data_IF_830889934336
#
_entry.id   IF_830889934336
#
_cell.length_a   1.000
_cell.length_b   1.000
_cell.length_c   1.000
_cell.angle_alpha   90.00
_cell.angle_beta   90.00
_cell.angle_gamma   90.00
#
_symmetry.space_group_name_H-M   'P 1'
#
loop_
_entity.id
_entity.type
_entity.pdbx_description
1 polymer ?
#
# COMPACT_ATOMS: atom_id res chain seq x y z
N UNK A 1 15.38 -13.81 -7.41
CA UNK A 1 14.51 -12.09 -7.17
C UNK A 1 13.82 -12.19 -7.68
N UNK A 2 12.40 -11.27 -7.57
CA UNK A 2 11.28 -11.21 -8.47
C UNK A 2 11.10 -11.23 -9.91
N UNK A 3 12.48 -10.34 -10.56
CA UNK A 3 12.73 -9.92 -11.67
C UNK A 3 13.74 -10.95 -12.47
N UNK A 4 14.07 -11.82 -11.48
CA UNK A 4 14.50 -12.91 -12.44
C UNK A 4 13.51 -14.06 -12.75
N UNK A 5 12.59 -14.21 -11.47
CA UNK A 5 11.55 -15.28 -11.44
C UNK A 5 10.67 -14.68 -12.65
N UNK A 6 10.88 -13.38 -13.31
CA UNK A 6 9.43 -12.85 -14.44
C UNK A 6 10.57 -13.23 -15.72
N UNK A 7 11.62 -13.52 -15.75
CA UNK A 7 12.79 -13.83 -17.06
C UNK A 7 12.54 -15.57 -17.09
N UNK A 8 12.38 -15.76 -15.94
CA UNK A 8 12.26 -17.58 -16.25
C UNK A 8 10.65 -18.02 -16.50
N UNK A 9 9.61 -17.42 -15.93
CA UNK A 9 8.35 -17.74 -16.12
C UNK A 9 7.79 -16.71 -18.39
N UNK A 10 8.87 -16.07 -18.36
CA UNK A 10 8.56 -16.21 -19.88
C UNK A 10 10.10 -16.90 -20.98
N UNK A 11 10.15 -17.84 -20.48
CA UNK A 11 11.20 -19.15 -20.98
C UNK A 11 12.64 -18.40 -21.30
N UNK A 12 13.49 -17.95 -20.78
CA UNK A 12 14.24 -17.27 -20.89
C UNK A 12 14.93 -17.70 -19.95
N UNK A 13 16.77 -18.65 -20.04
CA UNK A 13 17.48 -18.89 -19.00
C UNK A 13 17.83 -17.61 -18.36
N UNK A 14 18.15 -17.54 -17.20
CA UNK A 14 18.25 -16.30 -15.88
C UNK A 14 19.84 -16.76 -16.36
N UNK A 15 20.50 -15.81 -16.92
CA UNK A 15 22.39 -15.78 -17.12
C UNK A 15 22.69 -15.44 -15.76
N UNK A 16 23.48 -16.25 -15.40
CA UNK A 16 24.90 -15.43 -14.13
C UNK A 16 24.85 -13.56 -14.09
N UNK A 17 25.26 -13.45 -15.55
CA UNK A 17 25.91 -12.13 -15.67
C UNK A 17 24.13 -10.84 -15.82
N UNK A 18 24.38 -10.23 -14.73
CA UNK A 18 23.56 -8.88 -14.79
C UNK A 18 23.30 -8.20 -15.85
N UNK A 19 24.28 -7.96 -16.54
CA UNK A 19 23.95 -7.18 -17.97
C UNK A 19 23.08 -7.61 -19.00
N UNK A 20 22.96 -8.97 -19.22
CA UNK A 20 22.46 -9.36 -19.78
C UNK A 20 20.91 -9.80 -19.31
N UNK A 21 20.19 -10.14 -17.89
CA UNK A 21 19.48 -9.72 -17.35
C UNK A 21 18.40 -8.80 -17.34
N UNK A 22 19.39 -7.43 -17.19
CA UNK A 22 18.73 -5.85 -17.91
C UNK A 22 18.22 -5.82 -18.98
N UNK A 23 19.06 -6.26 -20.27
CA UNK A 23 18.90 -6.03 -21.50
C UNK A 23 17.36 -6.53 -21.80
N UNK A 24 17.52 -8.65 -21.05
CA UNK A 24 16.30 -9.31 -20.76
C UNK A 24 14.74 -8.38 -20.96
N UNK A 25 15.08 -7.70 -19.55
CA UNK A 25 14.20 -6.51 -18.57
C UNK A 25 13.88 -5.85 -19.60
N UNK A 26 14.50 -5.31 -20.59
CA UNK A 26 14.24 -4.43 -21.54
C UNK A 26 13.68 -4.17 -22.47
N UNK A 27 13.78 -6.10 -22.29
CA UNK A 27 13.05 -6.74 -23.80
C UNK A 27 11.54 -6.84 -23.48
N UNK A 28 10.83 -7.48 -24.61
CA UNK A 28 9.29 -7.89 -24.40
C UNK A 28 9.19 -9.27 -23.44
N UNK A 29 8.91 -9.11 -22.49
CA UNK A 29 8.58 -9.84 -21.51
C UNK A 29 7.09 -9.39 -20.75
N UNK A 30 6.69 -10.58 -20.78
CA UNK A 30 5.42 -10.52 -19.92
C UNK A 30 5.24 -10.18 -18.60
N UNK A 31 5.25 -9.52 -18.20
CA UNK A 31 5.13 -9.27 -16.33
C UNK A 31 3.64 -10.07 -15.74
N UNK A 32 3.35 -10.43 -14.51
CA UNK A 32 2.13 -10.56 -14.39
C UNK A 32 1.59 -9.15 -14.17
N UNK A 33 0.12 -9.85 -14.51
CA UNK A 33 -1.04 -9.30 -15.35
C UNK A 33 -1.55 -7.42 -14.32
N UNK A 34 -1.21 -7.92 -13.16
CA UNK A 34 -0.96 -6.24 -11.79
C UNK A 34 0.16 -5.50 -12.45
N UNK A 35 1.39 -6.04 -12.57
CA UNK A 35 2.21 -5.25 -12.93
C UNK A 35 2.39 -4.44 -14.79
N UNK A 36 1.40 -5.14 -15.30
CA UNK A 36 1.42 -5.04 -16.90
C UNK A 36 0.44 -3.64 -17.19
N UNK A 37 -0.31 -4.03 -16.26
CA UNK A 37 -1.69 -2.59 -15.81
C UNK A 37 -0.95 -1.30 -15.23
N UNK A 38 -0.09 -1.47 -14.69
CA UNK A 38 0.46 -0.38 -14.04
C UNK A 38 1.72 -0.17 -14.45
N UNK A 39 2.40 0.53 -15.24
CA UNK A 39 3.14 1.28 -16.50
C UNK A 39 4.09 1.90 -15.09
N UNK A 40 3.56 2.79 -14.60
CA UNK A 40 4.74 3.31 -12.96
C UNK A 40 5.44 2.00 -11.62
N UNK A 41 4.35 1.15 -11.69
CA UNK A 41 5.03 -0.19 -11.24
C UNK A 41 6.32 -0.80 -11.87
N UNK A 42 6.09 -1.17 -12.60
CA UNK A 42 6.39 -1.81 -13.90
C UNK A 42 8.22 -0.74 -14.05
N UNK A 43 7.98 0.16 -14.56
CA UNK A 43 9.23 0.90 -14.64
C UNK A 43 10.08 1.05 -13.13
N UNK A 44 9.84 1.24 -11.70
CA UNK A 44 9.74 1.59 -10.79
C UNK A 44 10.60 0.22 -9.96
N UNK A 45 9.69 -1.19 -10.45
CA UNK A 45 10.39 -2.48 -9.94
C UNK A 45 11.84 -2.75 -10.66
N UNK A 46 11.77 -2.29 -12.12
CA UNK A 46 12.89 -2.40 -12.81
C UNK A 46 14.41 -1.51 -12.74
N UNK A 47 14.07 -0.29 -11.87
CA UNK A 47 14.85 0.59 -11.75
C UNK A 47 15.52 0.15 -10.29
N UNK A 48 14.54 -0.23 -9.65
CA UNK A 48 15.21 -0.87 -8.15
C UNK A 48 16.08 -1.75 -8.30
N UNK A 49 15.76 -2.70 -9.22
CA UNK A 49 16.30 -3.83 -9.56
C UNK A 49 17.91 -3.76 -10.37
N UNK A 50 17.85 -2.39 -11.02
CA UNK A 50 19.26 -2.04 -11.80
C UNK A 50 20.01 -1.15 -11.20
N UNK A 51 19.36 -0.57 -10.28
CA UNK A 51 20.24 0.10 -8.97
C UNK A 51 20.68 -0.86 -8.07
N UNK A 52 20.26 -1.30 -7.20
CA UNK A 52 20.59 -2.46 -6.25
C UNK A 52 21.99 -3.25 -6.73
N UNK A 53 21.80 -3.88 -7.98
CA UNK A 53 22.41 -4.59 -7.91
C UNK A 53 24.40 -4.04 -8.14
N UNK A 54 24.16 -3.05 -8.06
CA UNK A 54 25.90 -2.67 -7.79
C UNK A 54 26.47 -2.64 -6.54
N UNK A 55 25.19 -3.16 -5.71
CA UNK A 55 25.52 -3.48 -4.37
C UNK A 55 25.17 -4.79 -4.21
N UNK A 56 25.13 -5.16 -4.83
CA UNK A 56 24.76 -7.17 -4.65
C UNK A 56 25.45 -7.70 -4.02
N UNK A 57 26.77 -7.60 -4.44
CA UNK A 57 27.84 -8.58 -4.11
C UNK A 57 28.30 -7.64 -2.62
N UNK A 58 28.17 -6.51 -2.18
CA UNK A 58 28.41 -5.87 -0.85
C UNK A 58 27.28 -7.06 -0.01
N UNK A 59 26.22 -6.81 -0.24
CA UNK A 59 25.14 -7.06 0.61
C UNK A 59 25.10 -8.39 0.44
N UNK A 60 25.41 -9.54 -0.10
CA UNK A 60 25.20 -10.89 0.25
C UNK A 60 26.54 -11.43 0.59
N UNK A 61 28.04 -10.58 0.46
CA UNK A 61 28.65 -11.21 1.52
C UNK A 61 28.72 -10.56 2.78
N UNK A 62 27.86 -9.27 2.86
CA UNK A 62 28.32 -8.61 4.36
C UNK A 62 29.25 -7.54 4.43
N UNK A 63 29.75 -6.88 3.52
CA UNK A 63 31.25 -6.36 3.23
C UNK A 63 30.81 -5.05 3.14
N UNK A 64 31.64 -4.20 3.56
CA UNK A 64 31.48 -2.95 3.64
C UNK A 64 30.18 -2.22 3.64
N UNK A 65 29.85 -2.78 5.04
CA UNK A 65 28.37 -1.94 5.65
C UNK A 65 29.25 -1.03 7.04
N UNK A 66 28.45 0.22 6.78
CA UNK A 66 28.63 1.04 8.44
C UNK A 66 27.11 1.62 8.30
N UNK A 67 27.37 2.12 9.81
CA UNK A 67 26.36 2.57 10.70
C UNK A 67 27.01 3.70 10.87
N UNK A 68 25.75 5.33 10.30
CA UNK A 68 26.74 6.74 10.98
C UNK A 68 25.12 7.38 10.95
N UNK A 69 25.24 7.81 12.00
CA UNK A 69 23.98 9.02 12.47
C UNK A 69 22.47 8.17 11.75
N UNK A 70 22.53 6.90 11.93
CA UNK A 70 20.86 6.09 11.85
C UNK A 70 20.71 5.96 10.27
N UNK A 71 21.63 5.98 9.51
CA UNK A 71 21.70 5.56 8.31
C UNK A 71 22.65 4.38 8.35
N UNK A 72 22.40 3.47 7.37
CA UNK A 72 23.26 2.10 6.60
C UNK A 72 23.61 2.71 5.67
N UNK A 73 24.84 2.90 5.69
CA UNK A 73 26.05 2.91 4.91
C UNK A 73 26.45 1.60 3.69
N UNK A 74 26.63 1.69 2.47
CA UNK A 74 27.13 0.00 2.12
C UNK A 74 27.98 0.26 0.47
N UNK A 75 28.64 0.31 0.91
CA UNK A 75 29.92 1.07 0.14
C UNK A 75 29.84 -0.33 -1.16
N UNK A 76 30.28 -0.12 -2.99
CA UNK A 76 30.77 -1.29 -3.64
C UNK A 76 31.64 -0.62 -4.69
N UNK A 77 32.61 -1.55 -4.59
CA UNK A 77 33.62 -1.60 -5.96
C UNK A 77 33.05 -1.01 -7.40
N UNK A 78 31.76 -1.39 -7.56
CA UNK A 78 31.00 -1.21 -8.83
C UNK A 78 30.20 0.18 -8.65
N UNK A 79 30.35 1.06 -7.65
CA UNK A 79 29.55 2.24 -7.32
C UNK A 79 30.44 3.26 -6.79
N UNK A 80 30.26 3.96 -7.83
CA UNK A 80 30.80 5.28 -6.92
C UNK A 80 30.80 6.33 -6.21
N UNK A 81 29.34 5.85 -5.65
CA UNK A 81 29.27 6.44 -4.25
C UNK A 81 28.62 4.99 -3.51
N UNK A 82 29.03 5.94 -2.25
CA UNK A 82 28.28 4.99 -1.23
C UNK A 82 26.39 5.03 -0.99
N UNK A 83 25.67 3.98 -0.90
CA UNK A 83 24.15 3.89 -0.36
C UNK A 83 24.24 3.83 0.85
N UNK A 84 23.71 5.16 1.15
CA UNK A 84 23.27 5.56 2.53
C UNK A 84 21.58 5.62 2.56
N UNK A 85 21.27 4.11 3.25
CA UNK A 85 19.47 4.52 3.28
C UNK A 85 19.25 4.23 5.12
N UNK A 86 17.94 5.16 5.35
CA UNK A 86 17.92 4.83 6.42
C UNK A 86 16.68 4.13 6.95
N UNK A 87 16.62 3.60 8.62
CA UNK A 87 15.60 2.77 8.60
C UNK A 87 14.16 2.76 7.90
N UNK A 88 13.90 4.06 7.75
CA UNK A 88 12.69 4.35 7.19
C UNK A 88 12.53 4.15 5.95
N UNK A 89 13.71 4.64 5.41
CA UNK A 89 14.17 4.17 3.97
C UNK A 89 13.69 2.21 3.23
N UNK A 90 14.57 2.01 4.41
CA UNK A 90 14.77 0.17 4.34
C UNK A 90 13.42 -0.68 4.46
N UNK A 91 12.71 0.01 5.42
CA UNK A 91 11.36 -0.22 5.75
C UNK A 91 10.46 0.12 4.65
N UNK A 92 10.41 0.83 3.80
CA UNK A 92 9.60 1.59 3.03
C UNK A 92 10.11 0.42 1.59
N UNK A 93 11.32 -0.12 0.86
CA UNK A 93 12.06 -0.70 0.58
C UNK A 93 11.23 -2.52 0.37
N UNK A 94 11.11 -2.67 1.95
CA UNK A 94 10.96 -4.08 2.29
C UNK A 94 8.81 -4.26 2.30
N UNK A 95 8.25 -3.06 3.16
CA UNK A 95 6.67 -2.79 2.18
C UNK A 95 6.76 -2.86 0.61
N UNK A 96 7.39 -2.17 -0.33
CA UNK A 96 7.42 -1.97 -1.77
C UNK A 96 7.92 -3.93 -2.23
N UNK A 97 8.95 -4.42 -1.92
CA UNK A 97 8.69 -5.30 -2.09
C UNK A 97 7.80 -6.39 -1.69
N UNK A 98 7.38 -6.83 -0.14
CA UNK A 98 6.31 -7.59 0.60
C UNK A 98 4.76 -7.56 0.04
N UNK A 99 4.69 -6.28 -0.62
CA UNK A 99 3.41 -5.88 -0.94
C UNK A 99 3.18 -6.01 -2.47
N UNK A 100 3.47 -5.92 -3.41
CA UNK A 100 4.06 -6.25 -4.72
C UNK A 100 4.09 -8.16 -5.18
N UNK A 101 4.77 -8.77 -3.32
CA UNK A 101 4.43 -9.99 -3.80
C UNK A 101 3.86 -10.88 -3.44
N UNK A 102 2.90 -10.11 -2.38
CA UNK A 102 1.60 -10.74 -1.86
C UNK A 102 0.39 -10.18 -2.99
N UNK A 103 0.90 -9.17 -3.69
CA UNK A 103 -0.81 -9.00 -4.27
C UNK A 103 -0.39 -9.86 -5.82
N UNK A 104 0.85 -10.20 -6.51
CA UNK A 104 1.19 -11.16 -7.52
C UNK A 104 0.87 -12.79 -6.94
N UNK A 105 0.91 -13.04 -6.02
CA UNK A 105 0.59 -13.96 -5.31
C UNK A 105 -1.04 -14.25 -4.86
N UNK A 106 -1.80 -13.17 -5.49
CA UNK A 106 -3.25 -13.25 -4.91
C UNK A 106 -4.02 -13.35 -3.80
N UNK A 107 -2.69 -13.01 -2.29
CA UNK A 107 -3.33 -13.15 -1.49
C UNK A 107 -3.43 -11.84 -0.77
N UNK A 108 -3.41 -10.48 -1.46
CA UNK A 108 -3.79 -9.29 -1.02
C UNK A 108 -4.42 -9.11 -2.55
N UNK A 109 -5.35 -8.73 -2.38
CA UNK A 109 -6.39 -8.00 -3.47
C UNK A 109 -5.96 -6.32 -3.81
N UNK A 110 -5.41 -5.70 -5.06
CA UNK A 110 -4.87 -4.71 -4.96
C UNK A 110 -5.87 -3.63 -5.11
N UNK A 111 -6.44 -3.00 -4.38
CA UNK A 111 -7.49 -2.17 -3.92
C UNK A 111 -6.49 -0.84 -4.14
N UNK A 112 -8.07 0.22 -3.83
CA UNK A 112 -7.70 1.10 -3.86
C UNK A 112 -6.30 1.94 -2.76
N UNK A 113 -6.64 1.25 -1.51
CA UNK A 113 -5.62 1.56 -0.28
C UNK A 113 -4.51 1.04 -0.72
N UNK A 114 -4.52 -0.24 -1.36
CA UNK A 114 -2.93 -0.74 -1.26
C UNK A 114 -2.11 -0.19 -2.34
N UNK A 115 -3.03 0.30 -3.19
CA UNK A 115 -2.25 0.69 -4.28
C UNK A 115 -1.61 2.15 -3.83
N UNK A 116 -2.48 2.83 -2.90
CA UNK A 116 -1.59 4.17 -3.01
C UNK A 116 -0.87 3.92 -1.52
N UNK A 117 -0.88 3.17 -0.70
CA UNK A 117 -0.29 2.51 0.11
C UNK A 117 1.85 2.02 -0.74
N UNK A 118 1.40 1.03 -2.00
CA UNK A 118 2.39 0.91 -2.89
C UNK A 118 2.89 2.20 -3.45
N UNK A 119 2.29 3.53 -3.65
CA UNK A 119 2.41 4.64 -4.20
C UNK A 119 3.14 5.32 -3.34
N UNK A 120 3.22 5.23 -1.81
CA UNK A 120 3.73 6.26 -1.17
C UNK A 120 5.19 5.75 -0.63
N UNK A 121 5.61 4.05 -0.49
CA UNK A 121 6.29 3.81 -0.37
C UNK A 121 7.55 3.61 -1.28
N UNK A 122 7.11 3.71 -2.74
CA UNK A 122 7.99 3.84 -3.83
C UNK A 122 8.72 5.90 -3.76
N UNK A 123 7.63 6.30 -2.97
CA UNK A 123 8.63 7.73 -3.65
C UNK A 123 8.86 7.83 -2.11
N UNK A 124 9.12 7.43 -1.24
CA UNK A 124 10.10 7.41 -0.21
C UNK A 124 11.77 6.61 -0.60
N UNK A 125 11.17 5.95 -1.46
CA UNK A 125 12.70 5.14 -2.20
C UNK A 125 13.04 5.68 -3.75
N UNK A 126 12.47 6.74 -3.87
CA UNK A 126 12.59 7.09 -5.36
C UNK A 126 13.99 7.40 -5.51
N UNK A 127 14.94 7.54 -4.95
CA UNK A 127 16.11 7.49 -4.68
C UNK A 127 16.96 6.27 -5.04
N UNK A 128 16.36 5.47 -4.91
CA UNK A 128 17.30 3.57 -5.95
C UNK A 128 16.15 3.42 -6.51
N UNK A 129 14.80 3.55 -7.02
CA UNK A 129 14.72 3.46 -8.21
C UNK A 129 14.43 4.64 -9.30
N UNK A 130 15.38 5.46 -9.39
CA UNK A 130 15.43 6.92 -10.29
C UNK A 130 14.44 6.79 -11.43
N UNK A 131 13.25 7.03 -10.89
CA UNK A 131 12.22 7.76 -11.20
C UNK A 131 11.59 8.67 -10.60
N UNK A 132 10.71 9.55 -11.36
CA UNK A 132 9.99 10.50 -10.97
C UNK A 132 9.06 10.31 -9.50
N UNK A 133 8.34 11.09 -8.48
CA UNK A 133 8.19 11.17 -8.02
C UNK A 133 6.63 10.83 -8.40
N UNK A 134 5.77 9.57 -7.48
CA UNK A 134 3.64 9.65 -7.54
C UNK A 134 3.24 10.76 -7.47
N UNK A 135 3.85 11.54 -6.09
CA UNK A 135 3.70 12.49 -5.16
C UNK A 135 2.43 12.31 -4.44
N UNK A 136 2.42 10.82 -4.00
CA UNK A 136 1.61 10.12 -3.39
C UNK A 136 1.32 10.60 -1.66
N UNK A 137 0.46 11.16 -1.28
CA UNK A 137 0.34 11.56 0.24
C UNK A 137 0.63 10.53 0.66
N UNK A 138 0.49 10.95 2.54
CA UNK A 138 0.64 9.50 3.57
C UNK A 138 -0.34 8.45 3.88
N UNK A 139 -0.66 7.38 3.44
CA UNK A 139 -1.79 6.91 3.30
C UNK A 139 -2.33 6.47 4.76
N UNK A 140 -3.37 6.97 4.93
CA UNK A 140 -4.04 6.55 6.49
C UNK A 140 -5.45 5.90 6.17
N UNK A 141 -5.57 4.87 7.48
CA UNK A 141 -7.03 3.84 7.47
C UNK A 141 -7.52 3.96 9.13
N UNK A 142 -8.61 4.81 8.81
CA UNK A 142 -8.82 4.85 10.44
C UNK A 142 -10.19 4.37 10.58
N UNK A 143 -10.45 3.85 11.60
CA UNK A 143 -11.64 3.21 12.46
C UNK A 143 -13.25 4.70 12.23
N UNK A 144 -14.19 4.66 11.95
CA UNK A 144 -15.15 5.90 12.27
C UNK A 144 -16.13 4.91 12.41
N UNK A 145 -16.73 5.62 13.79
CA UNK A 145 -17.93 5.08 14.90
C UNK A 145 -18.92 6.69 14.37
N UNK A 146 -19.76 5.78 14.07
CA UNK A 146 -21.26 7.00 13.79
C UNK A 146 -22.49 6.16 14.43
N UNK A 147 -23.05 7.24 15.41
CA UNK A 147 -24.54 7.00 15.92
C UNK A 147 -25.09 7.75 15.17
N UNK A 148 -26.41 6.50 15.02
CA UNK A 148 -27.75 7.25 14.05
C UNK A 148 -28.84 6.33 15.02
N UNK A 149 -29.63 7.73 14.87
CA UNK A 149 -31.37 7.17 15.52
C UNK A 149 -31.71 6.06 14.84
N UNK A 150 -33.00 5.08 15.17
CA UNK A 150 -33.27 4.27 14.71
C UNK A 150 -34.58 4.99 13.10
N UNK A 151 -35.11 6.19 14.19
CA UNK A 151 -35.94 6.72 12.48
C UNK A 151 -35.32 7.23 11.79
N UNK A 152 -33.75 7.25 11.79
CA UNK A 152 -32.78 7.76 10.68
C UNK A 152 -32.99 6.59 9.64
N UNK A 153 -33.30 6.84 8.39
CA UNK A 153 -33.39 5.96 7.00
C UNK A 153 -31.98 6.13 6.10
N UNK A 154 -31.39 6.80 6.43
CA UNK A 154 -30.33 6.97 5.28
C UNK A 154 -29.31 7.44 6.19
N UNK A 155 -27.92 7.12 6.10
CA UNK A 155 -26.42 7.55 6.20
C UNK A 155 -26.04 8.30 5.38
N UNK A 156 -25.77 9.65 5.89
CA UNK A 156 -25.16 10.85 5.04
C UNK A 156 -22.97 10.25 4.73
N UNK A 157 -23.21 9.78 3.96
CA UNK A 157 -21.53 9.10 4.15
C UNK A 157 -20.97 10.34 3.32
N UNK A 158 -21.23 11.83 2.68
CA UNK A 158 -20.88 12.54 2.13
C UNK A 158 -20.34 13.46 3.23
N UNK A 159 -20.76 13.46 4.25
CA UNK A 159 -20.91 14.14 5.98
C UNK A 159 -19.70 13.80 6.37
N UNK A 160 -19.87 12.05 6.39
CA UNK A 160 -18.78 11.52 7.16
C UNK A 160 -17.14 11.97 6.38
N UNK A 161 -17.37 11.84 5.26
CA UNK A 161 -15.99 11.76 4.54
C UNK A 161 -15.68 13.69 3.89
N UNK A 162 -16.60 14.19 4.37
CA UNK A 162 -16.40 15.71 4.63
C UNK A 162 -15.56 16.41 5.86
N UNK A 163 -15.99 15.37 6.93
CA UNK A 163 -15.80 15.77 8.27
C UNK A 163 -13.90 15.03 8.35
N UNK A 164 -14.06 13.92 7.70
CA UNK A 164 -12.57 13.09 7.61
C UNK A 164 -11.71 14.16 6.65
N UNK A 165 -12.31 14.11 5.74
CA UNK A 165 -10.59 15.47 4.58
C UNK A 165 -10.85 16.83 5.34
N UNK A 166 -11.62 17.33 6.25
CA UNK A 166 -11.31 18.17 7.09
C UNK A 166 -9.70 18.23 8.28
N UNK A 167 -10.06 16.97 8.23
CA UNK A 167 -9.11 16.39 9.97
C UNK A 167 -7.55 15.63 9.22
N UNK A 168 -7.70 15.02 8.25
CA UNK A 168 -7.01 14.46 7.37
C UNK A 168 -6.98 15.22 6.02
N UNK A 169 -6.90 16.02 5.63
CA UNK A 169 -6.27 16.99 4.76
C UNK A 169 -4.80 16.75 4.20
N UNK A 170 -3.99 16.59 4.68
CA UNK A 170 -2.53 15.60 3.98
C UNK A 170 -2.27 14.81 3.83
N UNK A 171 -3.62 13.57 4.12
CA UNK A 171 -3.54 12.31 4.40
C UNK A 171 -4.35 11.73 2.83
N UNK A 172 -4.00 10.69 2.61
CA UNK A 172 -4.38 9.77 1.79
C UNK A 172 -5.45 8.82 2.54
N UNK A 173 -6.50 9.51 2.57
CA UNK A 173 -7.95 8.83 3.40
C UNK A 173 -8.26 7.32 2.95
N UNK A 174 -8.35 6.37 3.93
CA UNK A 174 -9.53 5.44 3.76
C UNK A 174 -9.84 4.92 4.78
N UNK A 175 -11.44 4.23 4.97
CA UNK A 175 -12.05 4.07 6.60
C UNK A 175 -12.67 2.89 6.37
N UNK A 176 -12.91 2.51 7.45
CA UNK A 176 -13.87 1.31 7.95
C UNK A 176 -15.58 2.22 8.95
N UNK A 177 -16.05 2.14 8.37
CA UNK A 177 -17.46 2.90 9.16
C UNK A 177 -18.35 1.75 10.39
N UNK A 178 -17.92 1.78 11.28
CA UNK A 178 -19.06 0.90 12.58
C UNK A 178 -20.37 2.31 13.08
N UNK A 179 -21.56 1.79 12.23
CA UNK A 179 -22.79 2.03 12.33
C UNK A 179 -23.44 1.86 13.75
N UNK A 180 -24.24 2.70 14.51
CA UNK A 180 -24.38 1.97 15.27
C UNK A 180 -25.88 2.57 15.91
N UNK A 181 -26.96 2.03 15.67
CA UNK A 181 -28.13 2.50 16.30
C UNK A 181 -28.58 2.54 17.39
N UNK A 182 -28.85 3.74 17.55
CA UNK A 182 -29.35 4.39 19.21
C UNK A 182 -30.97 4.09 19.11
N UNK A 183 -31.43 4.10 20.29
CA UNK A 183 -33.25 4.29 20.49
C UNK A 183 -32.82 4.54 21.86
N UNK A 184 -33.93 5.72 22.08
CA UNK A 184 -33.58 6.47 23.35
C UNK A 184 -32.51 6.04 24.33
N UNK A 185 -31.39 6.67 23.93
CA UNK A 185 -29.79 6.52 24.28
C UNK A 185 -29.09 5.46 24.51
N UNK A 186 -29.94 3.97 23.80
CA UNK A 186 -29.22 2.73 23.96
C UNK A 186 -28.57 2.15 22.62
N UNK A 187 -27.64 1.87 22.82
CA UNK A 187 -27.13 0.81 21.69
C UNK A 187 -28.22 -0.33 21.41
N UNK A 188 -28.60 -0.39 20.53
CA UNK A 188 -29.49 -1.74 19.85
C UNK A 188 -28.74 -2.69 18.73
N UNK A 189 -28.37 -2.01 17.62
CA UNK A 189 -27.81 -2.58 16.73
C UNK A 189 -26.39 -1.88 16.14
N UNK A 190 -25.10 -2.56 15.82
CA UNK A 190 -23.64 -2.61 14.98
C UNK A 190 -23.74 -3.14 13.90
N UNK A 191 -22.87 -2.36 12.87
CA UNK A 191 -22.78 -2.78 11.88
C UNK A 191 -20.81 -1.84 11.46
N UNK A 192 -20.41 -2.99 10.99
CA UNK A 192 -19.10 -2.74 10.50
C UNK A 192 -18.87 -2.86 9.11
N UNK A 193 -18.88 -1.83 8.47
CA UNK A 193 -19.12 -1.30 6.44
C UNK A 193 -17.66 -1.35 6.58
N UNK A 194 -16.65 -2.08 5.65
CA UNK A 194 -15.13 -1.83 5.53
C UNK A 194 -15.21 -0.81 4.44
N UNK A 195 -14.30 -0.04 4.02
CA UNK A 195 -14.12 0.93 3.40
C UNK A 195 -14.48 0.78 1.77
N UNK A 196 -13.88 -0.54 1.65
CA UNK A 196 -14.17 -0.75 0.08
C UNK A 196 -15.98 -1.26 -0.50
N UNK A 197 -16.55 -1.44 0.95
CA UNK A 197 -18.02 -1.66 0.14
C UNK A 197 -18.88 -0.65 -0.02
N UNK A 198 -18.08 0.59 0.90
CA UNK A 198 -19.04 2.04 0.88
C UNK A 198 -18.05 2.91 -0.38
N UNK A 199 -17.00 2.69 -0.89
CA UNK A 199 -16.25 3.94 -1.43
C UNK A 199 -16.43 4.32 -2.45
N UNK A 200 -17.19 3.51 -3.36
CA UNK A 200 -18.00 3.88 -4.86
C UNK A 200 -19.41 4.20 -4.48
N UNK A 201 -20.15 4.08 -3.24
CA UNK A 201 -21.57 4.03 -2.34
C UNK A 201 -22.15 5.71 -3.10
N UNK A 202 -22.94 5.76 -3.40
CA UNK A 202 -23.65 7.05 -3.40
C UNK A 202 -23.59 8.07 -2.15
N UNK A 203 -23.47 9.41 -2.25
CA UNK A 203 -23.48 10.12 -1.06
C UNK A 203 -24.44 9.81 0.53
N UNK A 204 -25.71 9.52 -0.09
CA UNK A 204 -26.29 9.45 0.89
C UNK A 204 -27.19 7.38 0.73
N UNK A 205 -26.32 6.79 1.59
CA UNK A 205 -26.54 5.37 1.80
C UNK A 205 -28.22 4.83 2.70
N UNK A 206 -29.17 4.70 1.77
CA UNK A 206 -30.07 3.86 2.61
C UNK A 206 -29.65 2.57 2.85
N UNK A 207 -31.13 2.68 3.82
CA UNK A 207 -30.74 1.93 5.01
C UNK A 207 -31.36 0.67 3.81
N UNK A 208 -30.43 -0.74 3.42
CA UNK A 208 -30.61 -1.60 2.57
C UNK A 208 -30.78 -3.10 3.29
N UNK A 209 -31.77 -4.03 2.93
CA UNK A 209 -31.88 -5.22 3.28
C UNK A 209 -30.43 -6.18 2.97
N UNK A 210 -29.04 -5.24 2.90
CA UNK A 210 -28.02 -5.97 2.12
C UNK A 210 -27.00 -5.36 3.76
N UNK A 211 -27.22 -4.80 4.91
CA UNK A 211 -26.67 -4.55 6.01
C UNK A 211 -26.71 -5.53 6.93
N UNK A 212 -27.56 -6.47 6.75
CA UNK A 212 -27.47 -7.75 7.58
C UNK A 212 -26.16 -8.59 7.81
N UNK A 213 -25.49 -8.89 6.56
CA UNK A 213 -24.32 -8.83 6.16
C UNK A 213 -23.23 -8.51 7.02
N UNK A 214 -23.01 -6.85 7.63
CA UNK A 214 -22.23 -6.54 7.75
C UNK A 214 -22.11 -6.13 9.56
N UNK A 215 -23.70 -6.81 9.92
CA UNK A 215 -23.77 -6.71 11.89
C UNK A 215 -22.65 -7.43 12.57
N UNK A 216 -22.15 -6.41 13.71
CA UNK A 216 -21.12 -7.39 14.24
C UNK A 216 -22.42 -7.29 15.93
N UNK A 217 -21.45 -7.65 16.54
CA UNK A 217 -22.02 -7.60 18.12
C UNK A 217 -21.72 -5.80 18.49
N UNK A 218 -22.60 -6.01 19.27
CA UNK A 218 -22.43 -4.25 20.45
C UNK A 218 -20.92 -4.16 21.09
N UNK A 219 -20.34 -3.03 20.05
CA UNK A 219 -18.85 -2.45 20.99
C UNK A 219 -19.07 -2.17 22.67
N UNK A 220 -18.27 -3.46 23.31
CA UNK A 220 -18.15 -3.19 24.40
C UNK A 220 -17.75 -2.02 25.31
N UNK A 221 -17.50 -0.97 24.45
CA UNK A 221 -16.96 0.15 24.93
C UNK A 221 -18.87 1.11 25.25
N UNK A 222 -18.72 1.39 26.38
CA UNK A 222 -20.28 1.28 26.14
C UNK A 222 -20.33 3.63 26.15
N UNK A 223 -19.38 4.05 25.48
CA UNK A 223 -19.53 5.41 25.27
C UNK A 223 -20.79 5.94 24.43
N UNK A 224 -21.82 6.05 24.48
CA UNK A 224 -23.21 6.96 23.62
C UNK A 224 -22.66 8.08 23.76
N UNK A 225 -22.05 9.27 22.70
CA UNK A 225 -21.88 10.81 23.47
C UNK A 225 -23.22 11.44 23.49
N UNK A 226 -23.68 12.04 24.71
CA UNK A 226 -24.72 12.34 25.29
C UNK A 226 -25.11 14.10 24.42
#
# INVERSE_FOLDING_TARGET
>A
MLMEWIIEINGHTVNFRFSVKQKQLNGDLSFPELIEQRPWLKGRLIGLYNFLEKFRSAIIHHSQFSSLDGLLEIKSTKATNALCISSHQLRALTEVVVSTIRCISKVWTFEHYQEKYLRFHLDQISFLHQNPLLSQKTPVHVFVRYYQSKNEKTLDLQRVKQDLDQRYCDYDLSFDLTLIIVTDGTAEQAFCFPWVAFSGSPAIWENRDDWEQFQIPLPQDGYIPS
#
